data_IF_553803104741
#
_entry.id   IF_553803104741
#
_cell.length_a   1.000
_cell.length_b   1.000
_cell.length_c   1.000
_cell.angle_alpha   90.00
_cell.angle_beta   90.00
_cell.angle_gamma   90.00
#
_symmetry.space_group_name_H-M   'P 1'
#
loop_
_entity.id
_entity.type
_entity.pdbx_description
1 polymer ?
#
# COMPACT_ATOMS: atom_id res chain seq x y z
N UNK A 1 -19.91 20.14 -21.02
CA UNK A 1 -19.04 21.38 -21.74
C UNK A 1 -17.60 20.95 -21.12
N UNK A 2 -16.97 20.30 -21.10
CA UNK A 2 -15.53 19.86 -19.88
C UNK A 2 -14.15 20.94 -20.42
N UNK A 3 -14.58 21.78 -21.52
CA UNK A 3 -13.34 22.89 -21.69
C UNK A 3 -12.38 23.48 -20.89
N UNK A 4 -12.84 23.24 -19.38
CA UNK A 4 -11.96 23.84 -18.57
C UNK A 4 -10.94 22.82 -17.26
N UNK A 5 -10.92 21.42 -17.71
CA UNK A 5 -9.67 20.49 -17.99
C UNK A 5 -8.78 20.91 -19.10
N UNK A 6 -8.24 21.54 -19.36
CA UNK A 6 -6.96 21.11 -20.01
C UNK A 6 -6.57 20.53 -20.52
N UNK A 7 -6.87 19.45 -21.14
CA UNK A 7 -6.20 17.81 -20.67
C UNK A 7 -5.17 18.81 -21.97
N UNK A 8 -3.42 18.84 -20.49
CA UNK A 8 -2.41 19.40 -21.35
C UNK A 8 -2.43 17.90 -22.30
N UNK A 9 -1.59 18.39 -23.86
CA UNK A 9 -1.17 17.58 -25.39
C UNK A 9 -0.97 16.43 -24.97
N UNK A 10 -0.25 16.07 -24.02
CA UNK A 10 0.84 14.79 -23.08
C UNK A 10 -0.25 13.89 -22.69
N UNK A 11 -1.56 14.20 -22.53
CA UNK A 11 -1.93 13.62 -22.38
C UNK A 11 -3.26 12.37 -23.31
N UNK A 12 -3.04 12.87 -24.45
CA UNK A 12 -3.77 12.32 -25.64
C UNK A 12 -3.38 10.98 -25.85
N UNK A 13 -1.45 10.88 -26.19
CA UNK A 13 -1.31 9.85 -26.37
C UNK A 13 -1.65 8.63 -25.66
N UNK A 14 -1.47 8.47 -24.22
CA UNK A 14 -1.88 8.22 -22.90
C UNK A 14 -3.31 7.49 -23.34
N UNK A 15 -4.64 8.16 -23.66
CA UNK A 15 -5.47 8.04 -23.93
C UNK A 15 -5.96 7.06 -25.23
N UNK A 16 -5.17 7.90 -26.10
CA UNK A 16 -5.41 6.51 -27.43
C UNK A 16 -4.74 5.30 -27.06
N UNK A 17 -3.62 4.86 -26.54
CA UNK A 17 -3.09 3.97 -26.13
C UNK A 17 -4.02 3.09 -25.18
N UNK A 18 -4.63 3.87 -24.28
CA UNK A 18 -5.96 3.03 -23.40
C UNK A 18 -7.17 2.56 -24.17
N UNK A 19 -7.32 3.79 -25.21
CA UNK A 19 -8.53 3.19 -26.42
C UNK A 19 -7.77 1.96 -27.06
N UNK A 20 -6.33 1.42 -27.72
CA UNK A 20 -6.49 0.49 -28.03
C UNK A 20 -6.34 -0.86 -27.61
N UNK A 21 -6.27 -0.50 -26.20
CA UNK A 21 -6.42 -2.01 -25.09
C UNK A 21 -7.80 -2.04 -24.93
N UNK A 22 -8.53 -1.23 -24.69
CA UNK A 22 -10.38 -1.30 -25.10
C UNK A 22 -10.76 -2.01 -26.11
N UNK A 23 -10.09 -1.66 -27.14
CA UNK A 23 -10.79 -2.32 -28.49
C UNK A 23 -10.48 -3.82 -28.54
N UNK A 24 -9.23 -3.99 -28.06
CA UNK A 24 -8.84 -5.70 -27.61
C UNK A 24 -9.53 -6.29 -26.49
N UNK A 25 -10.30 -5.37 -25.32
CA UNK A 25 -11.42 -6.26 -24.24
C UNK A 25 -12.64 -6.22 -24.76
N UNK A 26 -13.00 -4.87 -25.44
CA UNK A 26 -14.69 -5.21 -25.88
C UNK A 26 -15.09 -6.58 -26.56
N UNK A 27 -14.12 -6.90 -26.92
CA UNK A 27 -14.60 -7.87 -28.72
C UNK A 27 -14.48 -9.46 -27.61
N UNK A 28 -13.64 -9.32 -26.48
CA UNK A 28 -13.16 -10.55 -25.91
C UNK A 28 -13.01 -11.21 -24.44
N UNK A 29 -14.00 -10.55 -23.75
CA UNK A 29 -14.18 -11.09 -22.60
C UNK A 29 -14.27 -10.61 -21.07
N UNK A 30 -15.27 -10.99 -20.57
CA UNK A 30 -15.10 -11.00 -18.80
C UNK A 30 -14.06 -11.72 -18.31
N UNK A 31 -13.84 -12.91 -19.03
CA UNK A 31 -12.79 -13.91 -18.38
C UNK A 31 -11.46 -13.19 -18.51
N UNK A 32 -10.60 -12.41 -18.95
CA UNK A 32 -9.30 -11.37 -19.05
C UNK A 32 -9.46 -10.56 -17.89
N UNK A 33 -10.62 -9.73 -17.99
CA UNK A 33 -10.83 -8.99 -17.13
C UNK A 33 -10.83 -9.45 -15.31
N UNK A 34 -11.54 -10.66 -15.36
CA UNK A 34 -11.41 -11.28 -14.25
C UNK A 34 -10.19 -11.92 -13.72
N UNK A 35 -9.67 -12.35 -14.81
CA UNK A 35 -7.86 -12.72 -14.71
C UNK A 35 -6.87 -11.60 -14.30
N UNK A 36 -7.16 -10.06 -14.94
CA UNK A 36 -6.50 -8.99 -14.27
C UNK A 36 -6.77 -8.75 -13.46
N UNK A 37 -8.44 -8.61 -12.61
CA UNK A 37 -8.69 -8.20 -11.60
C UNK A 37 -8.24 -9.11 -10.51
N UNK A 38 -7.94 -9.82 -10.46
CA UNK A 38 -7.36 -11.34 -9.76
C UNK A 38 -6.08 -10.98 -9.39
N UNK A 39 -5.38 -10.74 -10.44
CA UNK A 39 -4.10 -10.44 -10.88
C UNK A 39 -3.71 -9.08 -9.65
N UNK A 40 -4.27 -8.45 -10.19
CA UNK A 40 -4.57 -6.99 -9.22
C UNK A 40 -4.34 -6.79 -7.71
N UNK A 41 -4.92 -8.12 -7.29
CA UNK A 41 -5.06 -8.54 -5.49
C UNK A 41 -3.74 -8.18 -4.96
N UNK A 42 -2.56 -8.76 -5.97
CA UNK A 42 -1.18 -8.72 -4.93
C UNK A 42 -0.60 -7.51 -4.96
N UNK A 43 -1.52 -6.63 -5.67
CA UNK A 43 -0.78 -4.62 -5.61
C UNK A 43 -1.85 -3.87 -3.97
N UNK A 44 -2.99 -4.74 -3.80
CA UNK A 44 -3.83 -4.24 -2.92
C UNK A 44 -3.23 -4.24 -1.72
N UNK A 45 -3.44 -3.51 -0.67
CA UNK A 45 -2.54 -3.27 0.67
C UNK A 45 -2.59 -4.42 1.51
N UNK A 46 -3.78 -5.45 1.69
CA UNK A 46 -3.87 -6.25 2.51
C UNK A 46 -2.94 -7.12 2.35
N UNK A 47 -2.78 -7.81 1.39
CA UNK A 47 -1.97 -8.82 0.81
C UNK A 47 -0.34 -8.19 1.00
N UNK A 48 -0.27 -7.45 0.64
CA UNK A 48 1.27 -7.06 0.12
C UNK A 48 1.78 -7.12 1.94
N UNK A 49 0.74 -6.17 3.05
CA UNK A 49 0.68 -6.18 4.54
C UNK A 49 1.07 -7.71 4.94
N UNK A 50 0.18 -8.51 4.45
CA UNK A 50 0.04 -10.39 5.04
C UNK A 50 1.85 -10.46 4.92
N UNK A 51 2.45 -10.36 3.16
CA UNK A 51 3.70 -10.70 3.08
C UNK A 51 4.75 -10.06 4.24
N UNK A 52 4.67 -8.79 4.89
CA UNK A 52 5.57 -8.69 5.14
C UNK A 52 5.56 -8.56 6.80
N UNK A 53 4.17 -9.63 7.18
CA UNK A 53 4.12 -9.66 8.57
C UNK A 53 4.58 -10.98 8.51
N UNK A 54 4.09 -12.49 7.86
CA UNK A 54 4.64 -13.22 7.70
C UNK A 54 6.09 -13.36 7.66
N UNK A 55 6.48 -12.16 6.91
CA UNK A 55 8.18 -12.17 6.59
C UNK A 55 8.82 -11.56 8.16
N UNK A 56 8.31 -11.00 8.89
CA UNK A 56 8.71 -9.85 10.03
C UNK A 56 8.44 -11.18 10.81
N UNK A 57 7.24 -11.99 11.55
CA UNK A 57 6.84 -12.76 12.40
C UNK A 57 7.61 -13.91 12.46
N UNK A 58 7.63 -14.96 11.19
CA UNK A 58 8.08 -16.15 11.13
C UNK A 58 9.22 -17.02 10.25
N UNK A 59 10.08 -15.68 9.65
CA UNK A 59 10.91 -15.69 8.75
C UNK A 59 12.45 -15.10 9.22
N UNK A 60 12.27 -13.60 9.09
CA UNK A 60 13.65 -12.78 8.90
C UNK A 60 12.69 -11.35 9.83
N UNK A 61 13.33 -11.38 10.92
CA UNK A 61 12.71 -10.10 11.34
C UNK A 61 13.45 -8.89 10.76
N UNK A 62 14.85 -8.69 10.46
CA UNK A 62 14.99 -7.57 9.56
C UNK A 62 15.01 -7.56 8.40
N UNK A 63 14.39 -8.42 7.36
CA UNK A 63 13.46 -8.31 6.30
C UNK A 63 12.21 -7.90 6.09
N UNK A 64 11.55 -8.36 7.41
CA UNK A 64 10.23 -8.36 7.50
C UNK A 64 10.32 -6.67 7.96
N UNK A 65 10.94 -6.13 8.61
CA UNK A 65 11.14 -4.43 9.26
C UNK A 65 11.81 -3.71 7.90
N UNK A 66 12.46 -4.35 6.86
CA UNK A 66 12.56 -3.53 5.46
C UNK A 66 11.34 -3.29 4.79
N UNK A 67 10.07 -4.82 4.46
CA UNK A 67 9.24 -4.63 3.74
C UNK A 67 8.51 -4.08 4.32
N UNK A 68 8.16 -3.87 5.65
CA UNK A 68 7.03 -3.44 6.41
C UNK A 68 7.60 -1.36 6.64
N UNK A 69 9.02 -1.19 5.93
CA UNK A 69 9.45 0.45 5.79
C UNK A 69 9.29 0.85 4.49
N UNK A 70 9.10 -0.02 3.36
CA UNK A 70 9.02 -0.16 2.13
C UNK A 70 7.17 0.13 1.75
N UNK A 71 6.42 -0.50 2.48
CA UNK A 71 4.82 -0.74 2.26
C UNK A 71 4.31 1.01 3.18
N UNK A 72 4.91 1.38 4.38
CA UNK A 72 4.64 1.94 4.72
C UNK A 72 4.99 3.67 4.07
N UNK A 73 6.29 3.81 3.71
CA UNK A 73 6.83 4.76 3.59
C UNK A 73 5.71 5.00 1.79
N UNK A 74 5.78 4.03 1.09
CA UNK A 74 4.79 3.73 0.06
C UNK A 74 3.69 4.37 -0.46
N UNK A 75 2.95 3.78 0.95
CA UNK A 75 1.37 4.51 1.43
C UNK A 75 1.65 5.96 1.53
N UNK A 76 2.60 6.63 2.36
CA UNK A 76 2.61 7.71 3.05
C UNK A 76 2.78 8.75 1.64
N UNK A 77 3.65 8.20 0.69
CA UNK A 77 4.18 9.26 -0.30
C UNK A 77 3.06 8.86 -1.23
N UNK A 78 2.31 8.05 -1.93
CA UNK A 78 1.78 7.54 -2.58
C UNK A 78 0.24 8.50 -2.07
N UNK A 79 -0.46 8.45 -1.01
CA UNK A 79 -1.33 9.15 -0.86
C UNK A 79 -1.31 10.75 -0.68
N UNK A 80 -0.25 10.94 -0.70
CA UNK A 80 0.27 12.56 -0.23
C UNK A 80 0.04 12.86 -1.91
N UNK A 81 0.58 11.82 -3.29
CA UNK A 81 0.83 12.73 -4.54
C UNK A 81 -0.47 12.39 -4.56
N UNK A 82 -1.45 11.27 -4.48
CA UNK A 82 -3.28 11.44 -4.88
C UNK A 82 -3.76 12.47 -4.18
N UNK A 83 -3.19 12.97 -3.08
CA UNK A 83 -3.90 14.67 -2.84
C UNK A 83 -3.46 15.73 -3.05
N UNK A 84 -2.20 15.72 -3.79
CA UNK A 84 -1.48 16.90 -4.05
C UNK A 84 -1.97 17.14 -5.63
N UNK A 85 -1.62 16.30 -6.32
CA UNK A 85 -1.95 16.33 -7.90
C UNK A 85 -3.29 16.44 -8.37
N UNK A 86 -4.23 15.66 -7.42
CA UNK A 86 -5.88 15.52 -7.77
C UNK A 86 -6.18 15.30 -9.28
N UNK A 87 -5.34 14.51 -9.99
CA UNK A 87 -5.55 14.27 -11.11
C UNK A 87 -6.74 12.88 -11.45
N UNK A 88 -7.75 13.27 -12.43
CA UNK A 88 -9.12 12.34 -12.39
C UNK A 88 -8.48 10.92 -13.26
N UNK A 89 -9.56 10.12 -12.95
CA UNK A 89 -9.70 8.62 -13.52
C UNK A 89 -9.59 9.06 -14.82
N UNK A 90 -8.77 7.95 -15.84
CA UNK A 90 -8.69 7.47 -17.62
C UNK A 90 -10.73 8.14 -17.83
N UNK A 91 -11.36 7.64 -17.36
CA UNK A 91 -12.63 7.79 -17.68
C UNK A 91 -13.47 9.29 -16.93
N UNK A 92 -12.92 9.60 -16.59
CA UNK A 92 -13.19 11.72 -16.55
C UNK A 92 -12.29 12.64 -17.07
N UNK A 93 -11.11 11.84 -17.81
CA UNK A 93 -10.20 12.66 -18.29
C UNK A 93 -10.87 12.32 -20.03
N UNK A 94 -11.74 11.61 -20.26
CA UNK A 94 -12.37 11.29 -21.86
C UNK A 94 -13.64 10.70 -21.61
N UNK A 95 -14.24 10.67 -22.10
CA UNK A 95 -15.78 9.59 -22.62
C UNK A 95 -16.13 8.64 -22.98
N UNK A 96 -15.15 8.46 -24.19
CA UNK A 96 -14.94 7.35 -24.71
C UNK A 96 -13.75 6.35 -24.10
N UNK A 97 -13.18 6.41 -23.09
CA UNK A 97 -12.61 5.82 -21.93
C UNK A 97 -13.86 4.89 -21.07
N UNK A 98 -14.14 3.61 -21.30
CA UNK A 98 -14.97 3.10 -20.65
C UNK A 98 -14.18 1.97 -19.93
N UNK A 99 -14.39 1.96 -19.04
CA UNK A 99 -13.38 1.12 -18.14
C UNK A 99 -13.63 -0.13 -17.11
N UNK A 100 -13.19 -1.67 -16.99
CA UNK A 100 -14.04 -2.59 -16.56
C UNK A 100 -14.75 -2.35 -15.18
N UNK A 101 -16.05 -2.78 -15.73
CA UNK A 101 -17.12 -2.54 -14.76
C UNK A 101 -16.74 -3.04 -13.31
N UNK A 102 -16.23 -4.09 -13.40
CA UNK A 102 -16.06 -5.12 -12.15
C UNK A 102 -14.57 -4.48 -11.34
N UNK A 103 -13.71 -3.66 -11.80
CA UNK A 103 -12.89 -2.57 -11.11
C UNK A 103 -13.27 -1.14 -10.73
N UNK A 104 -13.89 -0.55 -10.94
CA UNK A 104 -14.64 0.78 -10.81
C UNK A 104 -14.88 0.76 -9.44
N UNK A 105 -15.75 -0.13 -8.66
CA UNK A 105 -15.84 -0.09 -6.76
C UNK A 105 -14.41 -0.11 -6.45
N UNK A 106 -13.82 -0.93 -7.10
CA UNK A 106 -12.15 -0.31 -6.43
C UNK A 106 -11.10 0.80 -6.78
N UNK A 107 -11.60 1.25 -7.66
CA UNK A 107 -10.72 2.50 -8.26
C UNK A 107 -11.53 3.81 -8.06
N UNK A 108 -11.83 4.20 -6.66
CA UNK A 108 -11.92 5.33 -6.35
C UNK A 108 -11.09 6.55 -6.04
N UNK A 109 -11.56 8.04 -6.17
CA UNK A 109 -10.36 8.94 -5.72
C UNK A 109 -9.87 9.09 -7.05
N UNK A 110 -8.79 10.17 -6.62
CA UNK A 110 -7.69 9.95 -7.62
C UNK A 110 -6.83 9.30 -8.09
N UNK A 111 -6.56 9.08 -9.44
CA UNK A 111 -5.61 8.52 -10.52
C UNK A 111 -3.77 8.24 -10.04
N UNK A 112 -3.72 10.11 -10.40
CA UNK A 112 -1.86 9.67 -9.86
C UNK A 112 -1.37 9.14 -8.56
N UNK A 113 -0.41 8.90 -7.96
CA UNK A 113 0.23 8.03 -9.28
C UNK A 113 -0.97 6.18 -8.54
N UNK A 114 -0.29 5.38 -9.11
CA UNK A 114 -1.03 4.32 -9.03
C UNK A 114 -0.65 3.64 -8.34
N UNK A 115 -1.61 3.20 -7.20
CA UNK A 115 -1.29 2.59 -5.73
C UNK A 115 -0.66 1.21 -5.83
N UNK A 116 -1.50 0.51 -7.01
CA UNK A 116 -1.21 -0.70 -6.75
C UNK A 116 0.18 -0.80 -7.56
N UNK A 117 0.61 -0.38 -8.55
CA UNK A 117 1.55 -0.26 -9.05
C UNK A 117 2.99 0.11 -8.27
N UNK A 118 2.83 1.05 -7.06
CA UNK A 118 3.81 1.45 -6.79
C UNK A 118 3.95 -0.11 -5.06
N UNK A 119 2.84 -0.44 -4.74
CA UNK A 119 2.81 -1.15 -3.73
C UNK A 119 3.53 -2.33 -3.72
N UNK A 120 3.17 -2.73 -5.28
CA UNK A 120 3.54 -3.88 -5.70
C UNK A 120 5.48 -3.81 -6.60
N UNK A 121 5.56 -2.83 -6.87
CA UNK A 121 6.83 -2.23 -6.76
C UNK A 121 8.03 -2.44 -5.87
N UNK A 122 7.33 -1.68 -4.50
CA UNK A 122 7.82 -1.33 -3.26
C UNK A 122 8.24 -2.65 -2.54
N UNK A 123 7.12 -3.60 -2.49
CA UNK A 123 6.95 -4.64 -1.56
C UNK A 123 7.43 -5.95 -1.93
N UNK A 124 7.19 -6.72 -3.19
CA UNK A 124 7.41 -7.67 -4.34
C UNK A 124 9.00 -7.18 -4.67
N UNK A 125 9.04 -6.36 -5.53
CA UNK A 125 10.42 -5.30 -5.58
C UNK A 125 11.14 -5.42 -4.53
N UNK A 126 10.84 -5.52 -3.40
CA UNK A 126 11.73 -5.33 -2.15
C UNK A 126 12.22 -6.79 -1.91
N UNK A 127 11.28 -7.80 -1.84
CA UNK A 127 11.44 -9.56 -1.70
C UNK A 127 12.61 -9.83 -2.46
N UNK A 128 12.03 -9.52 -4.05
CA UNK A 128 13.16 -9.94 -4.91
C UNK A 128 14.57 -9.46 -4.69
N UNK A 129 14.37 -8.21 -4.21
CA UNK A 129 16.09 -7.70 -3.81
C UNK A 129 16.40 -8.38 -2.79
N UNK A 130 15.63 -8.71 -1.70
CA UNK A 130 16.22 -9.61 -0.73
C UNK A 130 16.91 -11.05 -0.83
N UNK A 131 16.18 -11.42 -2.01
CA UNK A 131 16.64 -12.67 -2.66
C UNK A 131 17.10 -12.93 -3.92
N UNK A 132 17.70 -11.61 -4.07
CA UNK A 132 18.75 -11.48 -5.17
C UNK A 132 19.73 -13.20 -5.55
N UNK A 133 20.10 -13.46 -4.43
CA UNK A 133 20.58 -15.06 -4.78
C UNK A 133 19.44 -16.10 -6.18
N UNK A 134 18.53 -15.95 -5.73
CA UNK A 134 17.18 -16.69 -6.43
C UNK A 134 16.94 -16.37 -7.58
N UNK A 135 17.29 -16.32 -8.63
CA UNK A 135 17.36 -15.54 -10.02
C UNK A 135 15.82 -16.52 -10.68
N UNK A 136 15.69 -17.43 -10.50
CA UNK A 136 14.27 -17.85 -11.04
C UNK A 136 13.10 -17.35 -9.91
N UNK A 137 12.63 -16.70 -8.70
CA UNK A 137 12.14 -16.22 -7.74
C UNK A 137 11.99 -14.76 -8.20
N UNK A 138 13.22 -14.25 -8.25
CA UNK A 138 13.54 -12.64 -8.75
C UNK A 138 12.79 -11.99 -10.04
N UNK A 139 13.01 -13.42 -11.18
CA UNK A 139 12.21 -13.02 -12.21
C UNK A 139 10.62 -12.92 -12.50
N UNK A 140 9.87 -14.19 -11.56
CA UNK A 140 8.98 -14.71 -11.16
C UNK A 140 8.43 -13.06 -10.72
N UNK A 141 8.84 -12.69 -9.23
CA UNK A 141 8.19 -11.11 -9.18
C UNK A 141 8.19 -10.43 -9.92
N UNK A 142 9.70 -9.81 -10.65
CA UNK A 142 9.48 -9.05 -11.54
C UNK A 142 8.43 -9.09 -12.72
N UNK A 143 8.25 -10.07 -13.22
CA UNK A 143 6.83 -10.46 -13.97
C UNK A 143 5.75 -10.40 -13.81
N UNK A 144 5.08 -10.43 -12.18
CA UNK A 144 3.59 -10.27 -11.66
C UNK A 144 4.10 -8.97 -11.40
N UNK A 145 5.30 -8.18 -11.26
CA UNK A 145 5.07 -6.89 -10.49
C UNK A 145 4.26 -5.54 -11.97
N UNK A 146 5.14 -6.81 -13.19
CA UNK A 146 4.90 -5.77 -14.66
C UNK A 146 3.30 -6.03 -14.61
N UNK A 147 3.07 -7.73 -15.05
CA UNK A 147 1.78 -7.74 -14.94
C UNK A 147 0.72 -6.95 -14.05
N UNK A 148 1.13 -7.00 -12.75
CA UNK A 148 -0.29 -5.70 -12.03
C UNK A 148 -0.08 -4.38 -12.57
N UNK A 149 1.03 -3.75 -13.32
CA UNK A 149 1.41 -2.51 -13.58
C UNK A 149 0.40 -2.60 -14.81
N UNK A 150 0.70 -3.70 -15.38
CA UNK A 150 -0.72 -3.78 -16.75
C UNK A 150 -2.08 -4.06 -16.79
N UNK A 151 -2.30 -4.73 -15.74
CA UNK A 151 -3.78 -4.84 -15.47
C UNK A 151 -4.09 -3.90 -15.36
N UNK A 152 -3.64 -2.78 -14.47
CA UNK A 152 -4.37 -0.71 -14.35
C UNK A 152 -4.37 -0.43 -15.69
N UNK A 153 -3.85 -0.72 -16.30
CA UNK A 153 -4.21 -0.12 -18.00
C UNK A 153 -5.01 -0.79 -18.42
N UNK A 154 -5.08 -2.41 -18.53
CA UNK A 154 -5.82 -3.00 -19.43
C UNK A 154 -7.37 -2.76 -18.84
N UNK A 155 -7.53 -2.72 -17.56
CA UNK A 155 -9.37 -2.33 -16.52
C UNK A 155 -9.35 -0.75 -16.77
N UNK A 156 -8.21 -0.19 -17.56
CA UNK A 156 -9.05 1.05 -17.98
C UNK A 156 -8.79 2.38 -16.63
N UNK A 157 -8.19 1.63 -15.60
CA UNK A 157 -8.47 2.39 -14.11
C UNK A 157 -6.91 3.85 -14.03
N UNK A 158 -6.00 3.36 -14.90
CA UNK A 158 -4.62 4.26 -14.80
C UNK A 158 -4.10 4.34 -16.09
N UNK A 159 -3.91 5.72 -16.17
CA UNK A 159 -2.82 6.09 -17.17
C UNK A 159 -1.61 5.38 -17.09
N UNK A 160 -0.53 5.24 -18.35
CA UNK A 160 0.47 5.12 -18.40
C UNK A 160 1.42 5.65 -17.40
N UNK A 161 1.43 7.17 -17.21
CA UNK A 161 1.78 7.52 -16.34
C UNK A 161 1.72 7.30 -15.14
N UNK A 162 0.75 7.47 -14.79
CA UNK A 162 -0.13 6.74 -13.18
C UNK A 162 1.12 5.34 -12.97
N UNK A 163 0.76 4.10 -14.07
CA UNK A 163 1.76 3.14 -13.63
C UNK A 163 3.14 3.54 -13.53
N UNK A 164 3.42 4.15 -14.56
CA UNK A 164 5.31 4.28 -14.58
C UNK A 164 5.57 4.90 -13.36
N UNK A 165 4.94 6.02 -13.10
CA UNK A 165 5.31 6.68 -11.45
C UNK A 165 5.26 6.09 -10.27
N UNK A 166 4.16 4.60 -9.80
CA UNK A 166 3.71 4.45 -9.30
C UNK A 166 4.95 3.23 -8.99
N UNK A 167 5.30 2.57 -9.82
CA UNK A 167 6.69 1.56 -10.36
C UNK A 167 8.02 2.31 -9.82
N UNK A 168 8.28 3.77 -10.38
CA UNK A 168 9.03 4.05 -10.03
C UNK A 168 9.64 4.61 -8.85
N UNK A 169 8.42 5.17 -7.89
CA UNK A 169 7.96 5.28 -6.41
C UNK A 169 8.49 3.98 -5.95
N UNK A 170 8.31 3.04 -6.13
CA UNK A 170 8.83 1.57 -5.52
C UNK A 170 10.12 1.50 -5.44
N UNK A 171 10.73 1.62 -6.71
CA UNK A 171 12.11 0.87 -7.27
C UNK A 171 13.03 2.05 -6.21
N UNK A 172 12.45 3.44 -6.68
CA UNK A 172 13.15 4.70 -5.42
C UNK A 172 13.48 4.41 -4.23
N UNK A 173 12.61 3.73 -3.50
CA UNK A 173 12.26 3.25 -1.93
C UNK A 173 13.28 1.77 -1.98
N UNK A 174 12.74 0.91 -2.69
CA UNK A 174 13.72 -0.33 -2.47
C UNK A 174 15.40 0.46 -1.85
N UNK A 175 16.01 0.92 -2.58
CA UNK A 175 17.44 1.68 -2.36
C UNK A 175 17.37 2.50 -1.02
N UNK A 176 16.56 3.68 -1.25
CA UNK A 176 16.39 4.48 -0.03
C UNK A 176 16.12 3.97 1.11
N UNK A 177 15.65 3.04 1.48
CA UNK A 177 15.21 2.40 2.56
C UNK A 177 16.16 1.29 3.38
N UNK A 178 16.81 0.62 1.81
CA UNK A 178 18.31 -0.13 2.33
C UNK A 178 18.82 0.68 2.93
N UNK A 179 19.16 1.67 2.29
CA UNK A 179 20.47 3.00 2.95
C UNK A 179 19.95 3.21 4.15
N UNK A 180 18.58 3.73 4.42
CA UNK A 180 18.39 4.69 5.68
C UNK A 180 18.58 3.41 6.54
N UNK A 181 17.89 1.96 6.53
CA UNK A 181 18.06 0.92 7.57
C UNK A 181 19.56 0.79 8.05
N UNK A 182 20.34 0.39 7.20
CA UNK A 182 21.68 0.14 7.68
C UNK A 182 22.27 1.52 8.08
N UNK A 183 22.06 2.43 7.57
CA UNK A 183 22.11 3.79 8.28
C UNK A 183 21.86 3.59 9.63
N UNK A 184 20.79 3.39 9.99
CA UNK A 184 19.77 3.21 11.23
C UNK A 184 20.59 1.82 12.08
N UNK A 185 21.01 0.97 11.51
CA UNK A 185 21.33 -0.42 12.49
C UNK A 185 22.56 0.10 12.96
N UNK A 186 23.66 0.87 12.36
CA UNK A 186 24.92 1.29 13.30
C UNK A 186 24.74 1.97 14.50
N UNK A 187 23.37 2.21 15.05
CA UNK A 187 23.69 2.78 16.17
C UNK A 187 21.74 2.64 16.61
N UNK A 188 21.21 1.51 17.56
CA UNK A 188 19.84 1.91 17.81
C UNK A 188 18.97 2.93 18.30
N UNK A 189 19.85 3.84 18.83
CA UNK A 189 18.61 5.46 18.79
C UNK A 189 18.47 6.50 17.53
N UNK A 190 19.09 5.90 16.75
CA UNK A 190 18.37 6.13 15.17
C UNK A 190 16.92 5.77 14.86
N UNK A 191 16.59 4.82 15.21
CA UNK A 191 15.17 3.91 14.86
C UNK A 191 14.34 4.95 15.60
N UNK A 192 14.90 6.01 16.88
CA UNK A 192 13.35 6.94 17.94
C UNK A 192 13.60 8.32 16.27
N UNK A 193 14.41 8.52 16.08
CA UNK A 193 14.85 9.42 15.16
C UNK A 193 13.72 9.07 13.84
N UNK A 194 14.02 7.98 13.07
CA UNK A 194 13.11 7.57 11.99
C UNK A 194 11.75 7.90 12.61
N UNK A 195 11.46 7.37 13.42
CA UNK A 195 10.08 7.13 14.30
C UNK A 195 9.57 8.72 13.94
N UNK A 196 10.73 9.65 14.85
CA UNK A 196 10.08 11.17 14.63
C UNK A 196 9.69 11.76 13.25
N UNK A 197 10.68 11.10 12.58
CA UNK A 197 11.16 11.79 10.91
C UNK A 197 9.37 11.17 10.20
N UNK A 198 8.86 9.90 10.61
CA UNK A 198 7.83 9.66 10.10
C UNK A 198 6.60 10.05 10.55
N UNK A 199 6.59 10.53 11.75
CA UNK A 199 5.44 11.45 11.90
C UNK A 199 5.39 12.65 12.00
N UNK A 200 6.59 13.41 12.13
CA UNK A 200 6.65 14.98 11.07
C UNK A 200 6.12 14.89 10.16
N UNK A 201 6.67 14.01 8.88
CA UNK A 201 6.54 14.27 7.62
C UNK A 201 4.65 13.81 7.34
N UNK A 202 4.04 12.75 8.08
CA UNK A 202 2.72 12.48 8.09
C UNK A 202 1.78 14.06 8.58
N UNK A 203 2.01 14.77 9.63
CA UNK A 203 1.70 15.32 10.39
C UNK A 203 1.69 16.79 9.67
N UNK A 204 2.68 16.88 8.89
CA UNK A 204 2.95 18.11 8.22
C UNK A 204 2.14 17.80 6.18
N UNK A 205 2.55 16.98 6.03
CA UNK A 205 1.26 16.28 4.78
C UNK A 205 -0.18 16.58 4.91
N UNK A 206 -0.40 15.84 6.46
CA UNK A 206 -2.01 16.10 6.60
C UNK A 206 -2.51 17.70 6.95
N UNK A 207 -1.16 18.04 7.15
CA UNK A 207 -2.09 20.05 7.50
C UNK A 207 -1.99 20.47 6.28
N UNK A 208 -1.01 20.08 5.60
CA UNK A 208 -1.13 20.80 3.16
C UNK A 208 -2.54 20.23 3.09
N UNK A 209 -2.89 18.97 2.99
CA UNK A 209 -3.55 18.28 2.34
C UNK A 209 -5.23 18.89 3.28
N UNK A 210 -5.44 19.30 4.10
CA UNK A 210 -5.98 19.54 4.45
C UNK A 210 -6.08 20.93 5.08
N UNK A 211 -5.52 22.08 4.83
CA UNK A 211 -5.36 23.55 5.16
C UNK A 211 -5.33 24.28 3.80
N UNK A 212 -4.41 23.66 2.81
CA UNK A 212 -3.72 24.33 2.01
C UNK A 212 -3.74 24.02 0.93
N UNK A 213 -4.11 22.66 0.81
CA UNK A 213 -4.52 22.19 -0.45
C UNK A 213 -6.38 22.78 -1.49
N UNK A 214 -6.05 23.29 -2.47
CA UNK A 214 -7.67 23.50 -3.13
C UNK A 214 -8.13 22.52 -3.53
N UNK A 215 -9.11 22.18 -3.48
CA UNK A 215 -9.60 20.88 -4.31
C UNK A 215 -10.68 21.30 -4.97
N UNK A 216 -10.96 21.03 -6.59
CA UNK A 216 -11.90 20.92 -7.42
C UNK A 216 -12.79 20.71 -7.01
N UNK A 217 -13.81 21.01 -7.13
CA UNK A 217 -15.07 20.44 -7.08
C UNK A 217 -16.28 20.13 -8.28
N UNK A 218 -15.68 19.42 -9.30
CA UNK A 218 -16.51 19.55 -10.57
C UNK A 218 -17.47 18.33 -10.52
N UNK A 219 -18.47 18.85 -11.25
CA UNK A 219 -20.03 17.44 -11.97
C UNK A 219 -20.02 17.70 -12.88
N UNK A 220 -20.14 16.51 -13.12
CA UNK A 220 -20.78 15.82 -14.33
C UNK A 220 -22.36 15.51 -14.37
N UNK A 221 -23.37 15.78 -15.15
CA UNK A 221 -24.58 15.30 -15.18
C UNK A 221 -25.51 15.83 -13.79
N UNK A 222 -25.20 16.42 -12.44
CA UNK A 222 -25.77 16.86 -11.40
C UNK A 222 -24.56 15.65 -10.60
N UNK A 223 -24.02 15.14 -10.83
CA UNK A 223 -23.11 13.64 -9.87
C UNK A 223 -21.74 14.47 -9.81
N UNK A 224 -20.75 14.34 -8.48
CA UNK A 224 -19.69 15.02 -8.30
C UNK A 224 -18.42 13.64 -8.56
N UNK A 225 -17.49 14.08 -9.30
CA UNK A 225 -16.46 13.45 -9.98
C UNK A 225 -15.86 12.66 -9.18
N UNK A 226 -15.29 13.57 -7.79
CA UNK A 226 -14.33 12.91 -6.70
C UNK A 226 -14.98 13.85 -6.09
N UNK A 227 -15.23 13.16 -4.72
CA UNK A 227 -15.24 13.84 -3.09
C UNK A 227 -13.75 14.04 -2.93
N UNK A 228 -13.75 15.11 -2.52
CA UNK A 228 -11.94 15.08 -1.51
C UNK A 228 -12.14 15.26 -0.79
N UNK A 229 -13.47 15.45 0.34
CA UNK A 229 -13.43 15.39 1.53
C UNK A 229 -13.29 13.64 2.26
N UNK A 230 -14.24 12.83 1.61
CA UNK A 230 -13.87 11.26 0.75
C UNK A 230 -12.58 11.23 0.84
N UNK A 231 -11.67 11.39 0.08
CA UNK A 231 -10.34 11.52 -0.45
C UNK A 231 -9.59 11.41 0.77
N UNK A 232 -9.85 12.98 1.61
CA UNK A 232 -9.09 12.95 2.61
C UNK A 232 -9.02 12.05 3.80
N UNK A 233 -10.52 12.21 4.31
CA UNK A 233 -10.48 11.41 5.08
C UNK A 233 -10.01 9.68 4.71
N UNK A 234 -10.12 9.07 3.56
CA UNK A 234 -9.52 8.22 3.51
C UNK A 234 -7.71 7.84 3.88
N UNK A 235 -7.47 8.87 3.10
CA UNK A 235 -5.99 8.94 3.14
C UNK A 235 -5.05 9.10 4.81
N UNK A 236 -6.39 10.32 5.75
CA UNK A 236 -6.23 10.33 7.19
C UNK A 236 -6.35 9.26 8.08
N UNK A 237 -7.27 8.08 7.40
CA UNK A 237 -7.52 7.33 8.06
C UNK A 237 -6.28 6.01 7.70
N UNK A 238 -5.68 5.83 6.65
CA UNK A 238 -4.44 5.16 5.85
C UNK A 238 -2.98 5.27 6.68
N UNK A 239 -2.71 7.56 7.09
CA UNK A 239 -1.99 7.19 7.43
C UNK A 239 -2.09 7.39 8.99
N UNK A 240 -2.78 7.31 9.70
CA UNK A 240 -3.05 6.86 11.01
C UNK A 240 -2.39 5.30 10.77
N UNK A 241 -2.86 4.41 10.37
CA UNK A 241 -2.36 2.53 10.12
C UNK A 241 -0.95 2.50 9.88
N UNK A 242 -0.51 3.15 8.91
CA UNK A 242 0.69 3.24 8.75
C UNK A 242 1.61 3.92 9.42
N UNK A 243 1.16 4.54 10.55
CA UNK A 243 2.44 5.29 11.69
C UNK A 243 2.10 4.51 12.47
N UNK A 244 1.29 3.61 12.62
CA UNK A 244 1.04 2.67 13.89
C UNK A 244 2.34 1.24 13.14
N UNK A 245 2.19 1.28 11.87
CA UNK A 245 3.18 -0.35 11.94
C UNK A 245 4.76 0.37 11.65
N UNK A 246 4.77 1.53 10.94
CA UNK A 246 6.41 2.51 10.56
C UNK A 246 6.67 2.42 11.91
N UNK A 247 5.78 3.03 13.54
CA UNK A 247 6.73 3.35 15.25
C UNK A 247 6.34 2.22 15.67
N UNK A 248 5.76 1.10 15.36
CA UNK A 248 5.75 -0.42 15.83
C UNK A 248 6.77 -1.29 15.64
N UNK A 249 7.26 -0.93 14.37
CA UNK A 249 8.63 -1.76 13.60
C UNK A 249 9.71 -0.80 14.57
N UNK A 250 10.26 0.29 14.23
CA UNK A 250 11.52 0.90 15.00
C UNK A 250 11.06 0.88 16.50
N UNK A 251 9.99 0.87 17.09
CA UNK A 251 10.06 0.78 18.47
C UNK A 251 10.40 -0.60 18.82
N UNK A 252 9.82 -1.74 18.13
CA UNK A 252 10.30 -3.10 18.45
C UNK A 252 11.94 -3.56 18.11
N UNK A 253 12.11 -2.88 17.04
CA UNK A 253 13.59 -2.78 16.64
C UNK A 253 14.65 -2.61 18.21
N UNK A 254 13.90 -1.06 18.43
CA UNK A 254 14.82 -0.37 19.48
C UNK A 254 14.97 -0.91 20.90
N UNK A 255 13.64 -1.12 21.14
CA UNK A 255 13.23 -1.97 22.82
C UNK A 255 13.01 -3.28 22.79
N UNK A 256 12.56 -4.25 21.95
CA UNK A 256 12.37 -5.25 22.08
C UNK A 256 12.48 -6.42 20.79
N UNK A 257 13.81 -6.32 20.36
CA UNK A 257 14.51 -7.09 19.50
C UNK A 257 14.15 -8.56 19.42
N UNK A 258 13.49 -9.06 18.23
CA UNK A 258 13.13 -10.43 18.51
C UNK A 258 13.72 -11.30 17.16
N UNK A 259 14.17 -12.47 17.97
CA UNK A 259 14.63 -13.79 16.09
C UNK A 259 13.44 -14.45 16.20
N UNK A 260 12.77 -14.50 15.02
CA UNK A 260 12.13 -15.41 14.36
C UNK A 260 12.74 -16.95 14.73
N UNK A 261 13.89 -17.31 14.10
CA UNK A 261 14.40 -18.34 14.05
C UNK A 261 14.73 -19.23 15.08
N UNK A 262 14.91 -18.52 16.85
CA UNK A 262 14.45 -18.95 17.98
C UNK A 262 13.30 -19.31 18.87
N UNK A 263 12.37 -19.38 17.81
CA UNK A 263 10.92 -19.85 18.28
C UNK A 263 10.85 -21.14 17.22
N UNK A 264 10.03 -22.19 18.14
CA UNK A 264 9.67 -23.34 17.61
C UNK A 264 8.75 -23.37 16.10
N UNK A 265 9.84 -24.01 15.05
CA UNK A 265 8.45 -24.12 14.19
C UNK A 265 7.44 -24.28 13.89
N UNK A 266 6.78 -25.03 14.70
CA UNK A 266 5.48 -25.67 15.10
C UNK A 266 5.02 -24.30 15.27
N UNK A 267 5.06 -23.96 16.53
CA UNK A 267 4.97 -22.54 16.85
C UNK A 267 4.82 -21.46 16.49
N UNK A 268 5.68 -21.22 15.35
CA UNK A 268 6.19 -19.65 14.35
C UNK A 268 4.60 -20.35 13.08
N UNK A 269 4.55 -21.43 12.77
CA UNK A 269 3.52 -21.68 11.53
C UNK A 269 2.33 -21.21 12.28
N UNK A 270 2.01 -22.05 13.47
CA UNK A 270 0.44 -21.64 13.83
C UNK A 270 0.47 -20.35 14.23
N UNK A 271 1.13 -19.24 14.63
CA UNK A 271 1.02 -17.72 14.82
C UNK A 271 1.17 -16.99 13.69
N UNK A 272 2.03 -17.88 12.80
CA UNK A 272 1.95 -17.10 11.57
C UNK A 272 0.65 -17.30 10.60
N UNK A 273 0.01 -18.59 11.00
CA UNK A 273 -1.21 -18.64 10.26
C UNK A 273 -2.46 -17.86 11.06
N UNK A 274 -2.60 -17.57 12.70
CA UNK A 274 -3.28 -16.87 13.39
C UNK A 274 -3.09 -15.78 12.85
N UNK A 275 -1.97 -14.99 12.90
CA UNK A 275 -1.89 -13.39 12.80
C UNK A 275 -1.93 -12.89 11.01
N UNK A 276 -1.88 -13.80 10.53
CA UNK A 276 -2.74 -13.64 9.08
C UNK A 276 -4.08 -14.01 8.95
N UNK A 277 -4.33 -14.77 9.55
CA UNK A 277 -6.06 -14.46 9.28
C UNK A 277 -6.67 -13.18 10.10
N UNK A 278 -5.91 -12.62 11.56
CA UNK A 278 -6.48 -11.56 12.13
C UNK A 278 -6.08 -10.34 10.65
N UNK A 279 -4.96 -10.17 10.17
CA UNK A 279 -5.12 -9.50 9.07
C UNK A 279 -5.52 -9.20 8.13
N UNK A 280 -6.50 -10.44 7.63
CA UNK A 280 -7.11 -10.57 5.95
C UNK A 280 -8.34 -10.75 6.85
N UNK A 281 -9.09 -10.81 7.75
CA UNK A 281 -10.26 -10.32 8.01
C UNK A 281 -10.35 -9.56 9.04
N UNK A 282 -10.06 -9.46 10.00
CA UNK A 282 -9.63 -8.04 10.81
C UNK A 282 -9.68 -7.09 10.39
N UNK A 283 -8.46 -6.52 9.98
CA UNK A 283 -8.03 -5.60 9.50
C UNK A 283 -9.28 -5.05 8.22
N UNK A 284 -8.89 -5.97 7.26
CA UNK A 284 -10.40 -5.64 6.12
C UNK A 284 -11.27 -5.23 6.55
N UNK A 285 -11.76 -5.59 7.88
CA UNK A 285 -12.76 -5.68 8.01
C UNK A 285 -13.18 -4.11 8.68
N UNK A 286 -12.26 -3.90 9.69
CA UNK A 286 -12.15 -2.94 10.53
C UNK A 286 -11.98 -1.63 9.72
N UNK A 287 -11.25 -1.58 8.47
CA UNK A 287 -10.84 -0.75 7.47
C UNK A 287 -12.28 -0.30 6.86
N UNK A 288 -12.80 -1.24 6.51
CA UNK A 288 -14.58 -0.79 5.86
C UNK A 288 -15.26 -0.72 6.35
N UNK A 289 -15.62 -0.76 7.96
CA UNK A 289 -16.14 -0.36 8.95
C UNK A 289 -16.14 1.21 8.94
N UNK A 290 -14.74 1.26 9.18
CA UNK A 290 -14.33 2.76 9.66
C UNK A 290 -14.52 3.80 8.23
N UNK A 291 -14.36 3.31 6.82
CA UNK A 291 -14.55 3.82 5.80
C UNK A 291 -16.41 4.66 5.30
N UNK A 292 -17.08 2.56 5.96
CA UNK A 292 -18.13 2.94 5.16
C UNK A 292 -19.45 3.32 6.42
N UNK A 293 -19.06 3.50 7.71
CA UNK A 293 -19.48 4.55 8.72
C UNK A 293 -19.32 5.97 9.48
N UNK A 294 -18.17 6.46 8.49
CA UNK A 294 -17.59 7.78 8.56
C UNK A 294 -17.15 8.17 9.71
N UNK A 295 -16.45 6.86 10.23
CA UNK A 295 -16.13 7.01 12.18
C UNK A 295 -15.67 8.24 12.20
N UNK A 296 -16.24 9.08 13.11
CA UNK A 296 -15.17 10.46 13.76
C UNK A 296 -14.00 10.34 13.60
N UNK A 297 -12.83 11.21 12.80
CA UNK A 297 -11.60 11.02 13.34
C UNK A 297 -10.98 11.01 14.42
N UNK A 298 -11.71 11.46 15.71
CA UNK A 298 -10.80 11.05 17.10
C UNK A 298 -11.37 9.44 17.55
N UNK A 299 -11.29 8.98 16.87
CA UNK A 299 -12.27 7.24 17.11
C UNK A 299 -11.03 6.63 16.05
N UNK A 300 -11.28 6.70 14.68
CA UNK A 300 -10.56 5.90 13.75
C UNK A 300 -9.52 6.40 13.50
N UNK A 301 -8.77 7.58 13.63
CA UNK A 301 -7.37 7.69 14.10
C UNK A 301 -6.25 6.85 15.14
N UNK A 302 -6.88 6.54 16.18
CA UNK A 302 -6.34 5.85 17.51
C UNK A 302 -6.68 4.35 17.36
N UNK A 303 -8.00 3.87 16.54
CA UNK A 303 -7.95 2.65 16.09
C UNK A 303 -7.03 1.93 15.22
N UNK A 304 -6.86 2.78 14.12
CA UNK A 304 -6.05 2.29 12.78
C UNK A 304 -4.57 2.51 13.32
N UNK A 305 -4.09 3.48 14.22
CA UNK A 305 -3.03 3.47 14.79
C UNK A 305 -2.24 2.24 15.98
N UNK A 306 -3.23 2.09 16.68
CA UNK A 306 -3.55 0.75 17.75
C UNK A 306 -3.18 -0.44 16.35
N UNK A 307 -3.81 -0.71 15.23
CA UNK A 307 -4.08 -1.59 14.26
C UNK A 307 -2.38 -2.14 13.65
N UNK A 308 -1.92 -0.93 13.54
CA UNK A 308 -0.72 -0.96 12.82
C UNK A 308 0.68 -1.50 14.31
N UNK A 309 0.19 -0.79 15.24
CA UNK A 309 1.06 -1.28 16.35
C UNK A 309 1.04 -2.66 16.80
N UNK A 310 -0.45 -2.92 16.58
CA UNK A 310 -0.52 -4.22 16.75
C UNK A 310 0.09 -5.36 16.34
N UNK A 311 0.24 -5.30 15.32
CA UNK A 311 1.03 -6.03 14.04
C UNK A 311 2.13 -5.53 13.69
N UNK A 312 3.07 -5.16 14.32
CA UNK A 312 4.61 -4.69 14.24
C UNK A 312 5.11 -4.63 15.64
N UNK A 313 4.49 -4.15 16.71
CA UNK A 313 4.96 -3.94 17.86
C UNK A 313 4.05 -5.55 19.02
N UNK A 314 3.24 -5.02 19.35
CA UNK A 314 2.34 -5.90 20.35
C UNK A 314 2.08 -7.33 19.56
N UNK A 315 2.09 -7.81 18.92
CA UNK A 315 1.66 -9.34 18.57
C UNK A 315 3.18 -9.78 18.57
N UNK A 316 4.30 -9.40 18.04
CA UNK A 316 5.88 -10.37 18.46
C UNK A 316 6.11 -10.36 19.94
N UNK A 317 5.38 -8.75 20.50
CA UNK A 317 5.97 -9.28 22.38
C UNK A 317 4.93 -10.66 22.68
N UNK A 318 3.34 -10.54 22.26
CA UNK A 318 3.11 -11.43 23.04
C UNK A 318 3.51 -12.88 21.92
N UNK A 319 3.97 -13.06 21.11
CA UNK A 319 4.88 -14.19 20.57
C UNK A 319 5.66 -14.37 21.11
N UNK A 320 6.59 -13.94 21.77
CA UNK A 320 7.64 -14.21 22.35
C UNK A 320 7.35 -14.45 23.46
N UNK A 321 6.14 -14.25 24.29
CA UNK A 321 5.90 -14.55 25.55
C UNK A 321 5.54 -15.78 25.23
N UNK A 322 4.71 -16.45 24.65
CA UNK A 322 3.98 -17.61 24.22
C UNK A 322 4.71 -18.81 23.98
N UNK A 323 5.89 -18.39 23.39
CA UNK A 323 6.95 -19.50 23.16
C UNK A 323 8.10 -19.80 24.40
N UNK A 324 7.99 -18.76 24.98
CA UNK A 324 8.86 -19.14 26.56
C UNK A 324 7.65 -20.25 27.24
N UNK A 325 6.27 -19.88 27.70
CA UNK A 325 5.42 -20.43 28.06
C UNK A 325 4.93 -22.04 27.57
N UNK A 326 5.07 -22.13 26.33
CA UNK A 326 5.08 -23.43 25.69
C UNK A 326 6.35 -24.66 26.10
N UNK A 327 7.72 -23.78 25.95
CA UNK A 327 8.70 -24.64 26.47
C UNK A 327 9.30 -24.66 27.89
N UNK A 328 8.23 -23.84 28.79
CA UNK A 328 8.50 -24.31 30.53
C UNK A 328 7.59 -25.37 30.12
N UNK A 329 6.53 -25.45 29.69
CA UNK A 329 5.75 -27.08 30.15
C UNK A 329 6.12 -28.05 29.06
N UNK A 330 6.81 -27.94 28.04
CA UNK A 330 7.37 -29.03 27.47
C UNK A 330 8.63 -29.95 28.37
N UNK A 331 8.76 -29.33 29.48
CA UNK A 331 10.46 -29.63 30.09
C UNK A 331 9.11 -30.24 31.59
#
# INVERSE_FOLDING_TARGET
MIDCLSNPSWINPQIDFLLLLQNIRIGHFDILDKFFLSITIFGEFWLPTLVCAITYWCIDFNAGLYLFSLAGLNSLITHFFKMLACVYRPWILSDKIHPSELAVPFAKGYSFPSGHSAMSSSVLGGTAYLLKHKKTICISLICLILLIGFSRLWLGVHTPQDVLCGLSIGLILIFAVNIIINWADKHPNRYLYLALAVNIFATLALIYINKFNEYRIDYINGELLVNPEKSIYITTVVYGYVLGLLNGCFLCRKFFPFNPKEIDVKSRILIGIAGGLIIAFGLKYIIAYIIMNKVKFSIAIPIMLTSGLFITLIYPIIFKYFDKVFKKNAK
#
